data_IF_553121613565
#
_entry.id   IF_553121613565
#
_cell.length_a   1.000
_cell.length_b   1.000
_cell.length_c   1.000
_cell.angle_alpha   90.00
_cell.angle_beta   90.00
_cell.angle_gamma   90.00
#
_symmetry.space_group_name_H-M   'P 1'
#
loop_
_entity.id
_entity.type
_entity.pdbx_description
1 polymer ?
#
# COMPACT_ATOMS: atom_id res chain seq x y z
N UNK A 1 15.69 0.06 -15.53
CA UNK A 1 15.41 -0.37 -14.74
C UNK A 1 13.38 0.31 -14.59
N UNK A 2 12.86 -0.29 -15.01
CA UNK A 2 11.32 -0.23 -14.53
C UNK A 2 10.53 0.09 -13.42
N UNK A 3 10.34 0.86 -13.13
CA UNK A 3 9.84 1.03 -11.42
C UNK A 3 9.12 -0.33 -10.43
N UNK A 4 8.86 -1.08 -11.52
CA UNK A 4 7.99 -2.43 -11.45
C UNK A 4 9.25 -3.52 -11.02
N UNK A 5 10.57 -3.20 -10.82
CA UNK A 5 11.92 -4.01 -10.91
C UNK A 5 12.43 -3.38 -9.50
N UNK A 6 12.07 -1.69 -8.71
CA UNK A 6 12.31 -1.66 -7.68
C UNK A 6 11.90 -2.66 -6.56
N UNK A 7 9.95 -2.61 -6.51
CA UNK A 7 9.37 -3.32 -5.68
C UNK A 7 9.43 -4.34 -5.53
N UNK A 8 9.68 -5.29 -6.58
CA UNK A 8 10.04 -6.62 -7.13
C UNK A 8 11.09 -7.19 -6.09
N UNK A 9 12.53 -6.20 -6.14
CA UNK A 9 13.90 -6.19 -5.38
C UNK A 9 13.66 -6.03 -4.21
N UNK A 10 12.58 -4.80 -3.70
CA UNK A 10 12.57 -4.89 -2.07
C UNK A 10 11.83 -5.75 -1.33
N UNK A 11 10.44 -6.68 -2.41
CA UNK A 11 9.73 -7.93 -1.67
C UNK A 11 10.98 -8.99 -1.74
N UNK A 12 11.41 -9.10 -2.50
CA UNK A 12 12.77 -10.43 -2.38
C UNK A 12 13.58 -9.94 -1.17
N UNK A 13 13.90 -8.74 -0.80
CA UNK A 13 15.00 -8.39 0.34
C UNK A 13 13.72 -8.80 1.75
N UNK A 14 12.69 -8.36 1.75
CA UNK A 14 11.69 -8.36 2.78
C UNK A 14 11.40 -10.45 2.83
N UNK A 15 10.87 -11.23 2.06
CA UNK A 15 10.76 -12.30 1.94
C UNK A 15 12.39 -13.10 2.27
N UNK A 16 13.35 -12.44 2.18
CA UNK A 16 14.52 -13.27 3.09
C UNK A 16 15.04 -12.59 3.96
N UNK A 17 14.23 -11.87 4.76
CA UNK A 17 13.78 -11.63 6.22
C UNK A 17 12.81 -12.31 7.31
N UNK A 18 12.06 -13.01 6.31
CA UNK A 18 11.47 -14.16 7.33
C UNK A 18 11.58 -14.65 7.72
N UNK A 19 10.95 -15.17 9.14
CA UNK A 19 11.35 -16.08 10.59
C UNK A 19 12.18 -17.51 9.57
N UNK A 20 11.33 -17.93 8.63
CA UNK A 20 11.15 -19.26 8.22
C UNK A 20 11.81 -19.43 7.46
N UNK A 21 12.81 -17.94 6.74
CA UNK A 21 14.08 -17.41 5.92
C UNK A 21 15.16 -17.52 6.80
N UNK A 22 15.46 -17.46 7.85
CA UNK A 22 16.32 -17.22 9.02
C UNK A 22 16.54 -15.43 8.95
N UNK A 23 15.48 -14.69 8.95
CA UNK A 23 15.70 -13.40 9.12
C UNK A 23 16.01 -13.44 10.98
N UNK A 24 17.14 -12.45 10.54
CA UNK A 24 17.52 -11.65 11.95
C UNK A 24 16.97 -10.43 12.71
N UNK A 25 16.14 -10.78 14.11
CA UNK A 25 15.04 -9.22 14.19
C UNK A 25 16.27 -8.49 15.26
N UNK A 26 17.66 -9.02 15.87
CA UNK A 26 18.58 -8.34 15.93
C UNK A 26 19.34 -7.28 15.10
N UNK A 27 19.31 -7.77 13.99
CA UNK A 27 20.21 -6.96 12.81
C UNK A 27 18.70 -6.46 11.60
N UNK A 28 18.02 -6.69 12.03
CA UNK A 28 16.86 -6.54 11.03
C UNK A 28 15.62 -6.05 10.96
N UNK A 29 15.15 -4.83 11.13
CA UNK A 29 14.11 -3.82 11.11
C UNK A 29 12.80 -4.87 11.01
N UNK A 30 13.45 -5.11 9.49
CA UNK A 30 12.23 -5.72 8.47
C UNK A 30 11.88 -7.44 9.79
N UNK A 31 13.01 -8.09 9.94
CA UNK A 31 12.69 -9.05 10.65
C UNK A 31 12.09 -8.76 12.04
N UNK A 32 12.56 -7.87 12.52
CA UNK A 32 12.00 -7.65 13.80
C UNK A 32 10.36 -7.16 13.85
N UNK A 33 9.81 -6.69 13.10
CA UNK A 33 8.29 -6.42 12.36
C UNK A 33 7.99 -7.65 12.52
N UNK A 34 8.22 -8.45 11.33
CA UNK A 34 7.95 -10.04 10.86
C UNK A 34 8.01 -10.82 12.37
N UNK A 35 9.12 -10.89 12.86
CA UNK A 35 8.74 -11.40 14.48
C UNK A 35 7.54 -10.87 15.03
N UNK A 36 7.80 -10.10 15.48
CA UNK A 36 6.45 -9.05 16.47
C UNK A 36 4.65 -9.32 16.15
N UNK A 37 4.75 -9.85 14.62
CA UNK A 37 3.77 -10.23 14.32
C UNK A 37 2.97 -9.09 13.66
N UNK A 38 1.78 -9.32 12.68
CA UNK A 38 0.92 -8.38 11.59
C UNK A 38 0.45 -7.18 12.75
N UNK A 39 0.08 -7.06 13.61
CA UNK A 39 -0.11 -6.15 14.40
C UNK A 39 0.94 -4.87 13.89
N UNK A 40 1.97 -5.09 14.20
CA UNK A 40 3.27 -4.59 14.17
C UNK A 40 3.49 -3.76 13.00
N UNK A 41 3.45 -4.12 12.14
CA UNK A 41 3.06 -3.29 10.77
C UNK A 41 2.28 -2.94 10.09
N UNK A 42 0.89 -3.49 10.48
CA UNK A 42 -0.77 -3.29 10.08
C UNK A 42 -0.62 -1.81 10.57
N UNK A 43 -0.39 -1.72 11.88
CA UNK A 43 -0.31 -0.72 13.09
C UNK A 43 0.52 0.88 11.98
N UNK A 44 1.47 0.60 11.56
CA UNK A 44 2.42 1.28 10.71
C UNK A 44 1.55 1.86 9.31
N UNK A 45 0.42 0.86 8.74
CA UNK A 45 0.30 1.27 7.19
C UNK A 45 -0.74 2.03 7.51
N UNK A 46 -1.54 2.23 9.41
CA UNK A 46 -2.45 2.92 9.63
C UNK A 46 -2.21 4.48 9.69
N UNK A 47 -0.96 4.66 10.25
CA UNK A 47 0.21 5.45 10.69
C UNK A 47 1.00 6.46 9.62
N UNK A 48 1.27 5.45 8.61
CA UNK A 48 1.89 6.16 7.06
C UNK A 48 0.28 6.41 6.33
N UNK A 49 -0.38 6.12 6.45
CA UNK A 49 -1.51 7.12 5.28
C UNK A 49 -2.23 7.85 6.37
N UNK A 50 -1.79 8.25 7.27
CA UNK A 50 -2.36 9.20 8.00
C UNK A 50 -1.67 10.49 7.79
N UNK A 51 -0.68 10.22 8.11
CA UNK A 51 1.17 10.95 7.70
C UNK A 51 1.10 11.44 5.93
N UNK A 52 0.48 10.52 5.22
CA UNK A 52 0.66 10.59 3.65
C UNK A 52 -0.25 11.93 3.60
N UNK A 53 -1.97 11.57 4.67
CA UNK A 53 -2.82 12.39 4.28
C UNK A 53 -2.53 13.90 4.89
N UNK A 54 -1.57 13.66 5.84
CA UNK A 54 -1.33 15.17 6.89
C UNK A 54 -0.27 16.01 5.36
N UNK A 55 1.02 15.62 5.08
CA UNK A 55 1.95 15.91 4.20
C UNK A 55 0.86 16.59 3.01
N UNK A 56 0.07 16.01 2.20
CA UNK A 56 -0.63 16.69 0.93
C UNK A 56 -1.48 17.83 1.34
N UNK A 57 -1.91 17.69 2.77
CA UNK A 57 -2.77 19.00 3.07
C UNK A 57 -1.79 19.85 3.61
N UNK A 58 -0.41 19.57 3.92
CA UNK A 58 0.36 20.64 4.66
C UNK A 58 0.92 21.63 2.99
N UNK A 59 1.05 21.00 2.04
CA UNK A 59 1.34 21.20 0.93
C UNK A 59 0.23 22.04 0.27
N UNK A 60 -1.25 21.73 0.43
CA UNK A 60 -2.69 22.73 -0.15
C UNK A 60 -1.88 23.60 0.56
N UNK A 61 -1.73 24.14 1.93
CA UNK A 61 -1.92 25.54 2.68
C UNK A 61 -0.44 26.00 2.65
N UNK A 62 0.67 25.64 2.08
CA UNK A 62 2.00 26.24 2.30
C UNK A 62 2.45 27.70 1.68
N UNK A 63 1.28 28.13 1.20
CA UNK A 63 1.39 29.18 0.44
C UNK A 63 2.59 29.16 -1.37
N UNK A 64 2.62 30.14 -1.45
CA UNK A 64 3.39 30.14 -2.98
C UNK A 64 5.06 29.70 -2.84
N UNK A 65 5.72 30.09 -1.70
CA UNK A 65 7.03 29.99 -1.63
C UNK A 65 8.13 28.56 -2.03
N UNK A 66 8.74 28.70 -3.33
CA UNK A 66 9.14 27.86 -4.29
C UNK A 66 9.94 26.71 -3.37
N UNK A 67 10.93 27.35 -2.68
CA UNK A 67 11.65 26.60 -1.50
C UNK A 67 10.77 25.57 -0.48
N UNK A 68 9.71 26.31 0.02
CA UNK A 68 8.85 25.35 1.02
C UNK A 68 8.10 24.11 0.52
N UNK A 69 7.37 24.71 -0.92
CA UNK A 69 7.02 23.47 -1.67
C UNK A 69 8.02 22.31 -1.98
N UNK A 70 9.15 22.99 -2.35
CA UNK A 70 10.42 21.54 -2.39
C UNK A 70 10.30 20.35 -1.32
N UNK A 71 10.52 21.41 0.04
CA UNK A 71 10.36 20.33 0.87
C UNK A 71 9.02 19.87 0.92
N UNK A 72 8.26 19.71 0.73
CA UNK A 72 6.61 19.40 1.72
C UNK A 72 6.08 18.24 0.04
N UNK A 73 6.93 18.37 -1.01
CA UNK A 73 6.41 17.59 -2.14
C UNK A 73 7.58 16.59 -1.89
N UNK A 74 8.26 16.45 -1.47
CA UNK A 74 9.40 15.58 -0.48
C UNK A 74 9.21 14.61 0.30
N UNK A 75 8.62 15.60 1.37
CA UNK A 75 7.73 14.80 2.08
C UNK A 75 6.47 13.71 2.26
N UNK A 76 5.59 14.24 1.06
CA UNK A 76 4.44 13.88 0.79
C UNK A 76 5.32 12.59 0.10
N UNK A 77 6.39 12.82 -1.33
CA UNK A 77 6.92 10.97 -1.27
C UNK A 77 7.65 10.29 -0.37
N UNK A 78 8.37 11.10 0.49
CA UNK A 78 8.32 10.18 1.36
C UNK A 78 7.24 9.22 2.40
N UNK A 79 6.37 9.86 2.73
CA UNK A 79 4.79 9.12 2.99
C UNK A 79 4.71 7.90 2.37
N UNK A 80 4.39 8.22 1.17
CA UNK A 80 3.51 7.36 0.16
C UNK A 80 4.56 5.95 0.22
N UNK A 81 6.45 6.06 0.38
CA UNK A 81 6.92 5.23 -0.11
C UNK A 81 6.86 4.66 1.12
N UNK A 82 6.73 4.95 2.56
CA UNK A 82 6.88 4.26 3.95
C UNK A 82 5.66 3.29 3.77
N UNK A 83 4.35 3.85 3.39
CA UNK A 83 3.26 3.34 3.32
C UNK A 83 3.72 2.13 1.96
N UNK A 84 3.78 2.38 0.68
CA UNK A 84 4.23 1.23 0.26
C UNK A 84 5.00 0.42 1.04
N UNK A 85 6.18 0.75 1.79
CA UNK A 85 7.00 -0.44 2.02
C UNK A 85 6.29 -1.27 3.11
N UNK A 86 5.29 -0.57 4.28
CA UNK A 86 4.78 -1.60 5.02
C UNK A 86 3.84 -2.52 4.60
N UNK A 87 3.13 -2.01 3.20
CA UNK A 87 2.51 -2.62 2.61
C UNK A 87 2.98 -3.62 1.90
N UNK A 88 3.86 -3.74 1.58
CA UNK A 88 5.24 -4.75 0.97
C UNK A 88 5.19 -5.75 1.98
N UNK A 89 5.75 -5.33 3.35
CA UNK A 89 5.73 -6.51 4.75
C UNK A 89 4.67 -7.02 4.60
N UNK A 90 3.45 -6.26 4.37
CA UNK A 90 2.02 -7.13 4.89
C UNK A 90 1.83 -8.16 3.29
N UNK A 91 2.60 -7.58 2.13
CA UNK A 91 2.22 -8.51 1.39
C UNK A 91 2.81 -9.63 1.33
N UNK A 92 4.16 -9.59 1.63
CA UNK A 92 5.16 -10.88 1.15
C UNK A 92 5.01 -11.64 3.23
N UNK A 93 4.35 -11.02 4.27
CA UNK A 93 4.02 -11.87 5.13
C UNK A 93 2.42 -12.96 5.14
N UNK A 94 1.78 -12.67 4.33
CA UNK A 94 0.38 -13.08 3.83
C UNK A 94 0.86 -13.95 2.54
N UNK A 95 1.93 -13.59 2.30
CA UNK A 95 2.37 -14.78 0.72
C UNK A 95 2.32 -13.73 -0.69
N UNK A 96 2.11 -13.13 -0.44
CA UNK A 96 1.70 -11.89 -2.02
C UNK A 96 2.78 -11.16 -2.08
N UNK A 97 2.90 -10.74 -3.11
CA UNK A 97 3.92 -10.11 -3.64
C UNK A 97 3.32 -8.90 -4.71
N UNK A 98 4.24 -7.91 -4.98
CA UNK A 98 3.97 -6.05 -5.89
C UNK A 98 3.53 -6.82 -6.67
N UNK A 99 3.93 -8.32 -7.65
CA UNK A 99 3.23 -8.36 -9.40
C UNK A 99 1.42 -9.05 -8.89
N UNK A 100 0.83 -9.46 -7.91
CA UNK A 100 -0.23 -9.14 -7.81
C UNK A 100 -1.61 -8.08 -7.50
N UNK A 101 -0.43 -7.20 -6.74
CA UNK A 101 -0.84 -5.61 -6.79
C UNK A 101 -0.80 -4.93 -8.08
N UNK A 102 0.22 -5.25 -8.86
CA UNK A 102 0.10 -5.04 -10.51
C UNK A 102 -1.32 -5.71 -11.29
N UNK A 103 -1.07 -7.26 -11.16
CA UNK A 103 -2.57 -7.51 -11.49
C UNK A 103 -3.30 -6.55 -11.48
N UNK A 104 -3.92 -6.73 -10.51
CA UNK A 104 -5.21 -5.84 -9.70
C UNK A 104 -5.25 -4.71 -10.07
N UNK A 105 -3.93 -3.87 -10.22
CA UNK A 105 -4.34 -2.45 -11.03
C UNK A 105 -4.60 -2.38 -12.46
N UNK A 106 -3.81 -3.34 -13.17
CA UNK A 106 -4.05 -3.22 -14.77
C UNK A 106 -5.53 -3.89 -15.35
N UNK A 107 -6.10 -4.67 -14.29
CA UNK A 107 -7.96 -4.95 -14.28
C UNK A 107 -8.40 -3.88 -13.64
N UNK A 108 -8.37 -2.94 -12.98
CA UNK A 108 -8.87 -1.65 -12.34
C UNK A 108 -7.96 -0.72 -13.74
N UNK A 109 -7.06 -0.50 -14.59
CA UNK A 109 -7.40 0.35 -15.51
C UNK A 109 -7.96 0.04 -16.52
N UNK A 110 -8.48 -1.21 -16.47
CA UNK A 110 -9.09 -1.81 -18.03
C UNK A 110 -10.73 -1.24 -17.43
N UNK A 111 -10.90 -0.89 -16.65
CA UNK A 111 -12.14 -1.12 -16.52
C UNK A 111 -12.73 0.52 -15.91
N UNK A 112 -13.04 1.30 -15.91
CA UNK A 112 -12.95 2.80 -15.23
C UNK A 112 -13.51 2.51 -13.69
N UNK A 113 -13.27 3.35 -12.73
CA UNK A 113 -13.56 2.92 -11.55
C UNK A 113 -14.84 3.25 -11.32
N UNK A 114 -15.39 4.46 -12.00
CA UNK A 114 -16.90 4.60 -12.31
C UNK A 114 -18.04 3.31 -12.83
N UNK A 115 -17.40 3.05 -13.86
CA UNK A 115 -17.94 1.57 -14.40
C UNK A 115 -18.08 0.53 -13.40
N UNK A 116 -16.62 0.03 -12.31
CA UNK A 116 -17.04 -0.55 -11.70
C UNK A 116 -17.67 -0.70 -10.52
N UNK A 117 -17.58 0.73 -10.09
CA UNK A 117 -19.02 1.22 -8.98
C UNK A 117 -19.99 0.96 -9.59
N UNK A 118 -20.37 1.49 -10.63
CA UNK A 118 -21.97 0.98 -11.53
C UNK A 118 -22.59 -0.79 -11.36
N UNK A 119 -21.06 -1.32 -11.86
CA UNK A 119 -21.25 -2.42 -11.82
C UNK A 119 -21.40 -3.22 -10.18
N UNK A 120 -21.09 -3.03 -9.00
CA UNK A 120 -21.25 -3.30 -8.15
C UNK A 120 -22.32 -2.93 -7.48
N UNK A 121 -23.17 -1.55 -7.98
CA UNK A 121 -24.17 -1.06 -7.39
C UNK A 121 -25.33 -2.04 -8.10
N UNK A 122 -25.29 -2.52 -9.30
CA UNK A 122 -26.03 -3.11 -10.44
C UNK A 122 -25.87 -4.57 -9.54
N UNK A 123 -24.89 -5.34 -9.45
CA UNK A 123 -25.16 -6.56 -8.94
C UNK A 123 -25.61 -6.81 -7.60
N UNK A 124 -25.55 -5.84 -6.64
CA UNK A 124 -25.99 -5.60 -5.54
C UNK A 124 -27.54 -5.07 -5.70
N UNK A 125 -28.00 -4.63 -6.50
CA UNK A 125 -29.60 -4.63 -6.56
C UNK A 125 -30.31 -5.43 -7.24
N UNK A 126 -29.51 -6.19 -8.13
CA UNK A 126 -30.42 -7.44 -8.58
C UNK A 126 -30.17 -8.38 -7.68
N UNK A 127 -29.07 -8.79 -6.54
CA UNK A 127 -29.03 -9.86 -5.84
C UNK A 127 -30.14 -9.58 -4.78
N UNK A 128 -30.44 -7.94 -4.19
CA UNK A 128 -31.89 -7.86 -3.84
C UNK A 128 -32.93 -7.58 -3.89
N UNK A 129 -32.85 -8.10 -4.97
CA UNK A 129 -34.52 -8.21 -5.64
C UNK A 129 -34.61 -9.47 -6.15
N UNK A 130 -33.47 -10.54 -6.14
CA UNK A 130 -33.78 -11.68 -5.98
C UNK A 130 -34.15 -12.23 -4.77
N UNK A 131 -33.65 -11.73 -3.71
CA UNK A 131 -34.04 -12.30 -2.20
C UNK A 131 -35.55 -11.87 -1.69
N UNK A 132 -36.31 -10.67 -2.41
CA UNK A 132 -37.78 -10.42 -1.71
C UNK A 132 -38.46 -10.90 -2.97
N UNK A 133 -38.20 -11.77 -3.80
CA UNK A 133 -39.18 -12.28 -4.45
C UNK A 133 -39.62 -14.13 -3.97
N UNK A 134 -38.66 -14.48 -3.02
CA UNK A 134 -39.34 -15.96 -2.24
C UNK A 134 -39.98 -15.22 -0.73
#
# INVERSE_FOLDING_TARGET
>A
MSSNDTLQRLAQIIESRLPAQGGDPDKSYVARLLQKGPDAFLKKIGEEATETVMAAKDLDYSGDTVEIKAGLKAKLVGEVADLWFHSLIALVHYGLSPADVMVELERREGTSGIEEKALRKAQHRDASEAVGKT
#
